data_IF_640374076377
#
_entry.id   IF_640374076377
#
_cell.length_a   1.000
_cell.length_b   1.000
_cell.length_c   1.000
_cell.angle_alpha   90.00
_cell.angle_beta   90.00
_cell.angle_gamma   90.00
#
_symmetry.space_group_name_H-M   'P 1'
#
loop_
_entity.id
_entity.type
_entity.pdbx_description
1 polymer ?
#
# COMPACT_ATOMS: atom_id res chain seq x y z
N UNK A 1 -3.08 -11.49 14.62
CA UNK A 1 -3.51 -10.28 15.71
C UNK A 1 -3.37 -8.83 14.70
N UNK A 2 -4.45 -9.07 13.82
CA UNK A 2 -4.40 -7.14 13.07
C UNK A 2 -5.62 -6.58 13.16
N UNK A 3 -5.56 -5.91 13.91
CA UNK A 3 -6.68 -5.09 14.50
C UNK A 3 -7.12 -3.62 13.29
N UNK A 4 -8.35 -4.20 12.85
CA UNK A 4 -9.18 -2.84 12.06
C UNK A 4 -8.89 -1.87 12.66
N UNK A 5 -7.75 -0.32 11.78
CA UNK A 5 -8.10 0.78 12.27
C UNK A 5 -8.29 1.68 10.90
N UNK A 6 -9.36 2.16 10.84
CA UNK A 6 -9.49 3.10 9.83
C UNK A 6 -9.06 4.60 10.22
N UNK A 7 -7.67 4.88 9.25
CA UNK A 7 -7.16 6.15 8.69
C UNK A 7 -8.10 5.80 6.90
N UNK A 8 -9.02 6.74 7.06
CA UNK A 8 -9.81 7.09 5.97
C UNK A 8 -8.81 7.21 4.74
N UNK A 9 -8.58 6.39 3.81
CA UNK A 9 -8.22 6.20 2.83
C UNK A 9 -9.12 5.75 1.94
N UNK A 10 -9.74 6.22 0.74
CA UNK A 10 -10.58 6.22 0.03
C UNK A 10 -9.81 5.67 -1.30
N UNK A 11 -10.99 4.88 -2.26
CA UNK A 11 -10.59 4.27 -3.23
C UNK A 11 -10.61 4.76 -4.53
N UNK A 12 -10.04 4.77 -5.54
CA UNK A 12 -10.17 5.80 -6.88
C UNK A 12 -10.42 4.52 -8.30
N UNK A 13 -10.56 5.18 -9.40
CA UNK A 13 -11.01 4.49 -10.73
C UNK A 13 -10.88 5.81 -11.71
N UNK A 14 -10.17 5.37 -13.41
CA UNK A 14 -9.71 6.15 -13.95
C UNK A 14 -10.18 5.82 -15.54
N UNK A 15 -10.43 6.35 -16.81
CA UNK A 15 -10.52 6.02 -18.18
C UNK A 15 -10.05 7.55 -18.99
N UNK A 16 -9.79 7.32 -20.69
CA UNK A 16 -9.06 7.66 -21.40
C UNK A 16 -9.21 9.14 -22.65
N UNK A 17 -8.67 9.40 -22.64
CA UNK A 17 -8.71 10.02 -24.05
C UNK A 17 -7.97 11.01 -24.87
N UNK A 18 -6.85 10.91 -26.00
CA UNK A 18 -6.16 11.16 -27.24
C UNK A 18 -5.12 12.39 -26.16
N UNK A 19 -3.91 12.12 -27.29
CA UNK A 19 -2.53 12.72 -27.10
C UNK A 19 -2.08 14.11 -27.60
N UNK A 20 -1.16 14.78 -27.01
CA UNK A 20 -0.53 15.50 -27.90
C UNK A 20 1.18 15.31 -27.05
N UNK A 21 2.24 15.29 -28.11
CA UNK A 21 3.59 15.19 -28.05
C UNK A 21 4.34 16.28 -27.70
N UNK A 22 5.37 16.56 -26.68
CA UNK A 22 6.94 16.99 -26.49
C UNK A 22 7.73 16.36 -25.76
N UNK A 23 9.48 16.88 -26.48
CA UNK A 23 10.55 16.37 -26.01
C UNK A 23 11.26 16.52 -24.98
N UNK A 24 12.16 15.44 -24.39
CA UNK A 24 12.57 14.94 -23.97
C UNK A 24 13.93 16.26 -23.23
N UNK A 25 14.28 16.54 -21.90
CA UNK A 25 15.37 16.88 -21.52
C UNK A 25 16.19 15.76 -20.80
N UNK A 26 17.24 16.14 -21.20
CA UNK A 26 18.74 15.60 -20.49
C UNK A 26 19.24 15.92 -19.45
N UNK A 27 19.48 14.70 -17.98
CA UNK A 27 19.90 14.77 -16.93
C UNK A 27 20.96 15.62 -16.64
N UNK A 28 21.69 16.21 -15.31
CA UNK A 28 23.03 16.31 -15.56
C UNK A 28 23.78 14.94 -14.29
N UNK A 29 24.49 15.17 -14.88
CA UNK A 29 25.49 13.85 -13.93
C UNK A 29 25.53 14.01 -12.54
N UNK A 30 26.37 12.76 -12.38
CA UNK A 30 26.67 12.06 -10.94
C UNK A 30 27.48 13.22 -9.85
N UNK A 31 27.34 13.38 -8.90
CA UNK A 31 28.23 14.06 -7.50
C UNK A 31 28.84 13.31 -6.43
N UNK A 32 29.06 12.35 -7.09
CA UNK A 32 29.64 10.93 -5.81
C UNK A 32 30.92 10.34 -6.25
N UNK A 33 32.21 10.29 -5.66
CA UNK A 33 33.10 9.51 -5.58
C UNK A 33 33.47 8.38 -5.27
N UNK A 34 33.90 7.33 -6.20
CA UNK A 34 33.30 6.03 -5.48
C UNK A 34 34.24 5.59 -4.05
N UNK A 35 34.16 4.73 -3.23
CA UNK A 35 35.25 4.08 -2.08
C UNK A 35 36.50 3.99 -2.19
N UNK A 36 37.02 3.72 -3.08
CA UNK A 36 38.38 3.48 -3.29
C UNK A 36 39.22 4.81 -3.52
N UNK A 37 38.17 5.41 -4.40
CA UNK A 37 38.85 7.16 -4.81
C UNK A 37 38.93 8.14 -3.90
N UNK A 38 37.98 7.92 -2.45
CA UNK A 38 38.11 8.38 -1.46
C UNK A 38 39.39 8.62 -0.43
N UNK A 39 39.71 7.14 -0.18
CA UNK A 39 40.61 6.63 0.22
C UNK A 39 42.31 6.98 0.14
N UNK A 40 42.11 7.55 -0.94
CA UNK A 40 43.18 8.15 -1.67
C UNK A 40 43.24 9.80 -1.56
N UNK A 41 42.22 10.43 -0.88
CA UNK A 41 42.24 11.81 -0.35
C UNK A 41 42.28 11.65 0.95
N UNK A 42 42.03 10.39 1.82
CA UNK A 42 42.74 10.66 3.34
C UNK A 42 43.93 9.71 3.39
N UNK A 43 44.39 10.32 3.72
CA UNK A 43 45.92 9.75 4.22
C UNK A 43 45.55 8.90 5.69
N UNK A 44 45.10 8.51 5.88
CA UNK A 44 44.66 8.36 7.88
C UNK A 44 45.66 6.80 8.15
N UNK A 45 46.69 7.53 9.09
CA UNK A 45 47.85 6.55 9.40
C UNK A 45 46.79 6.05 10.45
N UNK A 46 46.90 3.93 10.57
CA UNK A 46 46.41 3.44 11.60
C UNK A 46 47.33 4.01 13.21
N UNK A 47 46.32 4.04 13.78
CA UNK A 47 46.59 4.39 15.16
C UNK A 47 46.96 3.10 16.50
N UNK A 48 47.51 2.27 15.78
CA UNK A 48 47.82 1.04 16.32
C UNK A 48 49.14 1.11 16.34
N UNK A 49 48.83 0.70 18.33
CA UNK A 49 50.13 0.78 19.41
C UNK A 49 50.41 -0.58 19.49
N UNK A 50 51.61 -1.40 19.45
CA UNK A 50 51.75 -2.48 19.39
C UNK A 50 52.87 -2.73 20.37
N UNK A 51 52.77 -1.97 21.96
CA UNK A 51 53.69 -1.42 23.38
C UNK A 51 52.83 -2.44 24.04
N UNK A 52 53.72 -2.26 24.96
CA UNK A 52 53.54 -3.24 26.56
C UNK A 52 53.07 -2.30 27.90
N UNK A 53 52.13 -1.33 27.08
CA UNK A 53 51.59 -0.86 28.01
C UNK A 53 49.88 -0.56 27.83
N UNK A 54 49.52 -1.36 27.05
CA UNK A 54 47.97 -1.36 25.91
C UNK A 54 47.51 -1.09 27.55
N UNK A 55 47.19 -1.71 28.49
CA UNK A 55 45.93 -2.18 29.51
C UNK A 55 45.77 -0.98 30.06
N UNK A 56 46.84 0.24 30.36
CA UNK A 56 46.64 1.35 31.07
C UNK A 56 45.59 2.54 30.32
N UNK A 57 45.05 2.03 28.98
CA UNK A 57 44.59 3.10 28.33
C UNK A 57 43.14 2.31 28.33
N UNK A 58 42.38 3.72 28.11
CA UNK A 58 40.72 3.03 28.48
C UNK A 58 40.13 2.76 26.91
N UNK A 59 39.95 1.83 26.71
CA UNK A 59 39.53 0.83 26.33
C UNK A 59 38.56 1.32 25.08
N UNK A 60 38.72 1.05 23.82
CA UNK A 60 37.76 1.43 22.61
C UNK A 60 37.49 0.89 21.45
N UNK A 61 36.04 0.71 21.10
CA UNK A 61 36.25 -0.71 20.59
C UNK A 61 36.84 -0.14 19.11
N UNK A 62 36.62 0.64 18.15
CA UNK A 62 37.46 0.70 17.37
C UNK A 62 38.80 0.49 17.07
N UNK A 63 39.63 0.99 17.71
CA UNK A 63 40.43 0.84 18.30
C UNK A 63 41.60 -0.84 18.09
N UNK A 64 40.48 -1.27 19.30
CA UNK A 64 41.02 -2.97 19.96
C UNK A 64 40.23 -3.34 19.52
N UNK A 65 39.34 -3.59 18.80
CA UNK A 65 38.03 -4.43 17.97
C UNK A 65 37.50 -4.51 16.44
N UNK A 66 38.47 -3.01 16.08
CA UNK A 66 37.96 -3.01 14.59
C UNK A 66 39.26 -2.70 13.37
N UNK A 67 39.89 -1.98 14.07
CA UNK A 67 41.62 -2.42 13.92
C UNK A 67 42.29 -3.51 14.18
N UNK A 68 41.77 -3.98 15.83
CA UNK A 68 42.47 -5.34 16.09
C UNK A 68 41.26 -6.52 16.33
N UNK A 69 41.85 -7.53 16.20
CA UNK A 69 41.12 -8.65 17.22
C UNK A 69 41.70 -8.72 19.09
N UNK A 70 40.20 -8.23 19.19
CA UNK A 70 40.05 -8.19 21.12
C UNK A 70 39.54 -9.23 21.49
N UNK A 71 39.69 -10.00 22.65
CA UNK A 71 39.13 -10.56 23.42
C UNK A 71 38.01 -10.05 24.19
N UNK A 72 36.86 -10.95 24.39
CA UNK A 72 35.83 -10.96 25.27
C UNK A 72 36.03 -9.56 26.35
N UNK A 73 37.20 -9.89 27.08
CA UNK A 73 37.38 -8.83 28.31
C UNK A 73 37.94 -7.73 27.85
N UNK A 74 38.30 -7.41 26.80
CA UNK A 74 38.64 -6.04 26.08
C UNK A 74 37.74 -5.35 25.88
N UNK A 75 36.48 -5.94 25.01
CA UNK A 75 35.51 -5.64 24.21
C UNK A 75 34.71 -5.08 25.71
N UNK A 76 34.43 -6.04 26.91
CA UNK A 76 33.58 -5.68 28.29
C UNK A 76 34.56 -3.90 29.14
N UNK A 77 35.72 -4.06 28.60
CA UNK A 77 36.05 -2.66 28.87
C UNK A 77 35.75 -1.18 27.92
N UNK A 78 35.47 -1.90 26.74
CA UNK A 78 35.45 -0.84 26.11
C UNK A 78 33.69 -0.29 26.17
N UNK A 79 32.42 -0.95 26.64
CA UNK A 79 31.38 -1.13 26.40
C UNK A 79 31.13 -0.34 28.23
N UNK A 80 31.88 -0.92 29.07
CA UNK A 80 31.58 -0.68 30.68
C UNK A 80 29.80 -0.94 31.24
N UNK A 81 29.45 -1.94 30.32
CA UNK A 81 28.01 -2.41 30.38
C UNK A 81 27.59 -3.78 29.55
N UNK A 82 27.67 -4.73 30.12
CA UNK A 82 27.08 -6.22 30.33
C UNK A 82 26.41 -6.64 28.97
N UNK A 83 25.37 -5.88 28.99
CA UNK A 83 24.50 -5.84 27.22
C UNK A 83 24.40 -5.72 26.53
N UNK A 84 25.57 -4.70 26.04
CA UNK A 84 25.95 -3.87 25.15
C UNK A 84 27.33 -4.98 24.80
N UNK A 85 27.89 -5.52 25.30
CA UNK A 85 29.32 -5.73 25.47
C UNK A 85 28.46 -7.57 25.00
N UNK A 86 27.29 -7.74 25.41
CA UNK A 86 27.35 -9.25 24.86
C UNK A 86 26.50 -9.05 23.30
N UNK A 87 25.45 -8.20 23.32
CA UNK A 87 25.01 -7.92 21.88
C UNK A 87 26.31 -7.71 20.69
N UNK A 88 27.19 -7.19 21.14
CA UNK A 88 28.78 -6.99 20.23
C UNK A 88 28.90 -8.02 20.18
N UNK A 89 29.76 -8.98 21.25
CA UNK A 89 30.43 -9.95 21.29
C UNK A 89 29.31 -11.04 20.55
N UNK A 90 28.41 -11.25 20.25
CA UNK A 90 27.31 -12.17 19.76
C UNK A 90 27.75 -12.11 18.22
N UNK A 91 28.20 -10.88 17.64
CA UNK A 91 28.03 -10.39 16.31
C UNK A 91 29.67 -10.54 16.13
N UNK A 92 30.64 -10.36 16.93
CA UNK A 92 31.93 -10.36 16.86
C UNK A 92 32.49 -12.03 17.08
N UNK A 93 32.17 -12.29 18.15
CA UNK A 93 32.68 -14.33 18.00
C UNK A 93 32.17 -14.71 16.60
N UNK A 94 31.51 -14.82 16.12
CA UNK A 94 30.97 -15.32 14.65
C UNK A 94 32.27 -15.49 13.74
N UNK A 95 33.10 -14.44 13.97
CA UNK A 95 34.28 -14.27 13.08
C UNK A 95 33.52 -13.63 11.18
N UNK A 96 33.78 -12.68 10.69
CA UNK A 96 33.97 -12.11 9.16
C UNK A 96 34.13 -13.20 8.44
N UNK A 97 33.33 -14.21 7.88
CA UNK A 97 33.72 -15.44 7.09
C UNK A 97 34.35 -14.94 5.54
N UNK A 98 34.00 -13.57 5.18
CA UNK A 98 34.56 -13.23 3.87
C UNK A 98 36.29 -13.26 4.32
N UNK A 99 36.74 -13.52 5.61
CA UNK A 99 38.28 -13.23 6.15
C UNK A 99 39.10 -14.83 5.16
N UNK A 100 38.29 -15.65 4.92
CA UNK A 100 38.68 -16.88 4.07
C UNK A 100 38.37 -16.84 2.63
N UNK A 101 38.12 -15.59 2.12
CA UNK A 101 38.07 -15.37 0.43
C UNK A 101 37.59 -16.38 -0.02
N UNK A 102 35.84 -16.86 0.14
CA UNK A 102 35.14 -17.96 -0.12
C UNK A 102 34.75 -17.78 -1.42
N UNK A 103 34.50 -16.35 -2.01
CA UNK A 103 34.41 -16.04 -3.67
C UNK A 103 35.48 -16.16 -4.58
N UNK A 104 35.17 -17.31 -5.22
CA UNK A 104 36.30 -17.62 -6.30
C UNK A 104 36.29 -16.71 -7.87
N UNK A 105 36.78 -16.43 -8.48
CA UNK A 105 36.89 -15.91 -10.18
C UNK A 105 36.54 -14.43 -9.93
N UNK A 106 37.14 -13.75 -8.84
CA UNK A 106 37.17 -12.43 -8.46
C UNK A 106 35.50 -11.66 -8.21
N UNK A 107 34.80 -12.90 -7.59
CA UNK A 107 33.69 -12.44 -6.92
C UNK A 107 33.84 -11.74 -5.51
N UNK A 108 33.14 -10.55 -5.39
CA UNK A 108 33.20 -9.46 -4.47
C UNK A 108 32.54 -10.92 -2.79
N UNK A 109 32.97 -10.50 -1.74
CA UNK A 109 32.40 -11.38 -0.63
C UNK A 109 32.04 -10.11 0.50
N UNK A 110 30.19 -10.33 0.74
CA UNK A 110 29.68 -10.01 1.79
C UNK A 110 29.45 -10.20 2.89
N UNK A 111 29.56 -10.13 3.88
CA UNK A 111 29.27 -10.49 5.88
C UNK A 111 28.14 -10.22 5.85
N UNK A 112 27.07 -10.99 6.27
CA UNK A 112 25.31 -11.03 6.49
C UNK A 112 25.07 -12.02 7.86
N UNK A 113 25.50 -11.74 8.90
CA UNK A 113 24.64 -12.27 10.13
C UNK A 113 24.93 -13.54 10.20
N UNK A 114 26.37 -13.84 10.63
CA UNK A 114 27.11 -15.50 10.53
C UNK A 114 27.14 -16.26 9.25
N UNK A 115 26.62 -15.69 8.21
CA UNK A 115 27.28 -16.29 6.98
C UNK A 115 27.80 -15.29 5.70
N UNK A 116 28.37 -15.30 4.56
CA UNK A 116 28.74 -14.78 4.12
C UNK A 116 27.87 -15.27 2.18
N UNK A 117 28.04 -13.76 1.42
CA UNK A 117 27.23 -13.94 0.22
C UNK A 117 28.48 -13.48 -1.06
N UNK A 118 28.02 -14.27 -2.00
CA UNK A 118 29.60 -13.67 -3.00
C UNK A 118 28.77 -13.14 -4.61
N UNK A 119 29.16 -12.15 -4.74
CA UNK A 119 28.55 -11.52 -5.54
C UNK A 119 29.89 -11.55 -6.96
N UNK A 120 29.21 -13.04 -8.06
CA UNK A 120 29.73 -13.24 -8.79
C UNK A 120 30.12 -12.46 -10.21
N UNK A 121 31.25 -12.70 -10.63
CA UNK A 121 31.71 -11.82 -12.31
C UNK A 121 30.28 -12.50 -13.24
N UNK A 122 30.38 -11.68 -14.54
CA UNK A 122 29.68 -12.06 -15.21
C UNK A 122 30.40 -13.49 -15.77
N UNK A 123 29.70 -14.65 -16.17
CA UNK A 123 29.51 -15.91 -16.94
C UNK A 123 30.33 -16.65 -15.52
N UNK A 124 30.16 -16.47 -14.19
CA UNK A 124 30.40 -17.01 -13.38
C UNK A 124 28.88 -17.10 -12.55
N UNK A 125 28.81 -18.24 -11.69
CA UNK A 125 27.79 -18.83 -10.74
C UNK A 125 28.29 -19.85 -9.42
N UNK A 126 27.59 -20.12 -8.80
CA UNK A 126 27.15 -21.28 -7.36
C UNK A 126 27.64 -19.97 -6.11
N UNK A 127 27.37 -21.18 -4.85
CA UNK A 127 27.86 -20.17 -3.90
C UNK A 127 29.17 -19.48 -3.37
N UNK A 128 30.03 -19.96 -4.40
CA UNK A 128 31.88 -19.08 -4.10
C UNK A 128 31.67 -19.39 -5.44
N UNK A 129 31.00 -18.47 -6.34
CA UNK A 129 31.06 -18.67 -8.00
C UNK A 129 32.10 -19.52 -8.82
N UNK A 130 32.39 -20.80 -8.18
CA UNK A 130 33.03 -21.71 -8.34
C UNK A 130 32.81 -22.39 -10.13
N UNK A 131 31.54 -21.95 -10.71
CA UNK A 131 30.87 -22.54 -12.05
C UNK A 131 30.92 -21.47 -13.08
N UNK A 132 31.61 -22.01 -14.05
CA UNK A 132 32.00 -21.16 -15.11
C UNK A 132 31.49 -21.91 -16.40
N UNK A 133 30.41 -20.70 -16.92
CA UNK A 133 29.81 -21.02 -18.15
C UNK A 133 28.26 -21.69 -18.13
N UNK A 134 27.69 -21.50 -17.05
CA UNK A 134 26.49 -22.04 -16.71
C UNK A 134 25.19 -21.71 -17.72
N UNK A 135 24.96 -22.40 -18.51
CA UNK A 135 23.52 -22.19 -19.20
C UNK A 135 22.81 -21.08 -17.46
N UNK A 136 22.04 -20.53 -17.78
CA UNK A 136 20.83 -19.91 -16.78
C UNK A 136 20.15 -21.25 -15.95
N UNK A 137 19.79 -21.61 -14.88
CA UNK A 137 19.19 -22.62 -14.13
C UNK A 137 18.12 -21.66 -13.41
N UNK A 138 16.93 -21.96 -13.07
CA UNK A 138 15.98 -21.41 -11.98
C UNK A 138 16.28 -21.62 -10.95
N UNK A 139 16.71 -23.08 -10.23
CA UNK A 139 17.21 -23.37 -9.16
C UNK A 139 18.68 -22.89 -8.35
N UNK A 140 19.10 -21.82 -9.37
CA UNK A 140 20.45 -21.07 -8.80
C UNK A 140 20.50 -19.87 -9.38
N UNK A 141 20.57 -18.81 -8.43
CA UNK A 141 20.04 -17.57 -8.36
C UNK A 141 18.93 -17.26 -9.10
N UNK A 142 17.86 -17.77 -9.05
CA UNK A 142 16.84 -17.56 -9.86
C UNK A 142 16.76 -17.21 -11.32
N UNK A 143 18.21 -18.37 -11.81
CA UNK A 143 18.10 -18.04 -13.77
C UNK A 143 18.63 -16.83 -13.68
N UNK A 144 19.01 -15.97 -13.11
CA UNK A 144 19.55 -14.36 -13.25
C UNK A 144 18.25 -13.66 -13.16
N UNK A 145 16.86 -13.90 -13.39
CA UNK A 145 15.86 -13.24 -13.38
C UNK A 145 15.59 -12.42 -11.76
N UNK A 146 15.52 -11.30 -12.57
CA UNK A 146 14.79 -10.19 -11.34
C UNK A 146 13.60 -10.36 -10.69
N UNK A 147 12.60 -10.98 -10.90
CA UNK A 147 11.26 -11.45 -10.90
C UNK A 147 10.94 -12.99 -10.38
N UNK A 148 10.53 -13.47 -11.82
CA UNK A 148 10.13 -14.96 -11.79
C UNK A 148 10.80 -15.63 -13.18
N UNK A 149 11.10 -16.88 -12.79
CA UNK A 149 11.61 -17.94 -13.31
C UNK A 149 11.16 -19.10 -13.66
N UNK A 150 10.97 -19.28 -15.29
CA UNK A 150 10.32 -20.56 -15.82
C UNK A 150 11.92 -21.64 -16.46
N UNK A 151 11.76 -22.57 -16.03
CA UNK A 151 12.84 -23.53 -17.42
C UNK A 151 12.48 -23.34 -18.68
N UNK A 152 13.62 -22.56 -19.61
CA UNK A 152 13.54 -22.91 -21.04
C UNK A 152 13.79 -23.13 -21.52
N UNK A 153 13.55 -24.84 -21.62
CA UNK A 153 14.53 -25.78 -22.93
C UNK A 153 15.62 -25.30 -23.05
N UNK A 154 16.41 -25.65 -24.14
CA UNK A 154 18.04 -25.95 -24.39
C UNK A 154 18.85 -24.49 -24.19
N UNK A 155 17.54 -23.26 -24.06
CA UNK A 155 18.53 -22.20 -23.96
C UNK A 155 18.59 -21.68 -22.35
N UNK A 156 17.80 -22.46 -21.44
CA UNK A 156 18.29 -22.26 -19.96
C UNK A 156 16.95 -21.63 -19.39
N UNK A 157 17.25 -20.34 -18.35
CA UNK A 157 16.09 -19.82 -17.96
C UNK A 157 15.35 -18.64 -18.35
N UNK A 158 14.12 -19.13 -18.09
CA UNK A 158 12.98 -17.81 -19.03
C UNK A 158 12.39 -16.98 -17.87
N UNK A 159 12.74 -15.61 -17.85
CA UNK A 159 12.52 -14.48 -16.91
C UNK A 159 11.17 -14.18 -17.19
N UNK A 160 10.52 -13.74 -16.17
CA UNK A 160 9.40 -13.19 -16.61
C UNK A 160 8.83 -12.02 -15.42
N UNK A 161 7.98 -11.11 -15.46
CA UNK A 161 7.95 -9.63 -14.58
C UNK A 161 6.37 -9.98 -13.64
N UNK A 162 6.53 -9.42 -12.50
CA UNK A 162 5.50 -9.20 -11.88
C UNK A 162 4.07 -8.47 -12.69
N UNK A 163 2.80 -8.49 -12.67
CA UNK A 163 2.14 -7.45 -13.25
C UNK A 163 2.46 -6.24 -12.96
N UNK A 164 2.85 -5.10 -13.90
CA UNK A 164 2.93 -3.59 -13.47
C UNK A 164 4.44 -3.38 -14.00
N UNK A 165 5.38 -4.66 -14.18
CA UNK A 165 6.40 -4.59 -14.50
C UNK A 165 7.05 -5.35 -15.63
N UNK A 166 7.56 -4.78 -16.99
CA UNK A 166 8.02 -5.35 -18.21
C UNK A 166 9.42 -5.82 -17.82
N UNK A 167 9.75 -6.93 -18.46
CA UNK A 167 11.12 -7.48 -18.55
C UNK A 167 11.72 -6.46 -19.73
N UNK A 168 12.93 -6.14 -19.23
CA UNK A 168 13.66 -5.57 -19.83
C UNK A 168 14.73 -5.81 -20.07
N UNK A 169 15.81 -6.42 -21.52
CA UNK A 169 16.54 -7.05 -21.83
C UNK A 169 15.68 -8.78 -21.07
N UNK A 170 17.17 -9.87 -21.05
CA UNK A 170 16.31 -11.03 -21.03
C UNK A 170 16.25 -11.31 -19.04
N UNK A 171 16.72 -10.49 -18.26
CA UNK A 171 16.92 -10.39 -16.45
C UNK A 171 16.08 -9.74 -15.74
N UNK A 172 16.20 -8.02 -16.34
CA UNK A 172 15.57 -7.16 -15.41
C UNK A 172 14.08 -7.13 -15.70
N UNK A 173 13.92 -6.24 -14.21
CA UNK A 173 12.49 -6.02 -14.53
C UNK A 173 12.37 -4.63 -14.13
N UNK A 174 11.84 -3.49 -14.93
CA UNK A 174 11.08 -2.79 -14.90
C UNK A 174 10.02 -2.02 -14.31
N UNK A 175 9.59 -1.51 -13.79
CA UNK A 175 7.77 -1.00 -14.04
C UNK A 175 7.74 -0.32 -15.28
N UNK A 176 6.57 -0.98 -15.52
CA UNK A 176 6.55 -0.36 -17.15
C UNK A 176 6.09 1.04 -17.26
N UNK A 177 6.85 1.52 -17.55
CA UNK A 177 7.14 2.59 -17.59
C UNK A 177 6.19 3.44 -18.36
N UNK A 178 4.76 3.41 -18.36
CA UNK A 178 3.45 4.13 -18.65
C UNK A 178 3.63 5.12 -17.08
N UNK A 179 4.58 5.77 -16.73
CA UNK A 179 4.36 6.96 -15.70
C UNK A 179 2.88 7.48 -16.44
N UNK A 180 1.68 6.91 -15.50
CA UNK A 180 0.28 7.48 -15.30
C UNK A 180 0.47 8.73 -15.05
N UNK A 181 0.80 10.08 -15.61
CA UNK A 181 0.88 11.11 -15.38
C UNK A 181 -0.89 11.34 -16.57
N UNK A 182 -1.15 10.88 -16.98
CA UNK A 182 -2.87 10.97 -17.50
C UNK A 182 -3.54 11.39 -16.46
N UNK A 183 -3.79 13.05 -16.52
CA UNK A 183 -5.12 13.46 -15.67
C UNK A 183 -6.23 12.56 -15.00
N UNK A 184 -6.02 11.50 -14.43
CA UNK A 184 -6.50 10.46 -13.36
C UNK A 184 -8.10 11.54 -12.79
N UNK A 185 -8.61 11.37 -13.55
CA UNK A 185 -9.95 12.15 -12.99
C UNK A 185 -11.11 11.49 -12.40
N UNK A 186 -10.91 11.46 -10.75
CA UNK A 186 -11.42 10.86 -9.93
C UNK A 186 -12.93 10.76 -9.96
N UNK A 187 -13.74 9.66 -10.08
CA UNK A 187 -14.89 9.63 -10.25
C UNK A 187 -16.01 8.85 -9.35
N UNK A 188 -15.29 8.28 -8.63
CA UNK A 188 -15.84 7.58 -7.02
C UNK A 188 -14.68 6.96 -6.36
N UNK A 189 -15.25 6.85 -4.96
CA UNK A 189 -14.41 6.27 -3.84
C UNK A 189 -15.08 4.77 -3.75
N UNK A 190 -14.59 3.90 -2.69
CA UNK A 190 -14.43 2.98 -2.26
C UNK A 190 -13.70 2.74 -0.99
N UNK A 191 -14.54 1.97 -0.01
CA UNK A 191 -13.62 1.07 1.29
C UNK A 191 -13.21 -0.37 1.07
N UNK A 192 -11.89 0.10 1.54
CA UNK A 192 -10.91 -1.55 1.47
C UNK A 192 -11.64 -2.08 2.29
N UNK A 193 -12.46 -3.85 2.25
CA UNK A 193 -12.67 -4.45 3.38
C UNK A 193 -11.84 -5.53 3.48
N UNK A 194 -10.64 -5.98 2.64
CA UNK A 194 -9.69 -7.04 2.81
C UNK A 194 -8.68 -6.80 1.51
N UNK A 195 -7.93 -7.51 1.94
CA UNK A 195 -6.28 -7.45 0.39
C UNK A 195 -6.99 -7.70 -0.86
N UNK A 196 -8.05 -8.24 -0.95
CA UNK A 196 -8.53 -8.73 -2.35
C UNK A 196 -9.69 -7.85 -2.60
N UNK A 197 -10.43 -7.44 -1.35
CA UNK A 197 -12.39 -7.00 -1.72
C UNK A 197 -11.84 -5.51 -1.35
N UNK A 198 -12.80 -4.63 -2.23
CA UNK A 198 -12.94 -3.41 -1.92
C UNK A 198 -14.48 -3.06 -1.92
N UNK A 199 -15.89 -2.43 -0.98
CA UNK A 199 -16.71 -2.08 -1.25
C UNK A 199 -17.18 -0.40 -2.10
N UNK A 200 -18.16 -0.51 -2.55
CA UNK A 200 -18.25 0.80 -3.48
C UNK A 200 -19.63 0.63 -3.63
N UNK A 201 -20.48 1.80 -4.33
CA UNK A 201 -21.94 2.41 -5.13
C UNK A 201 -22.03 1.34 -6.57
N UNK A 202 -23.47 0.91 -6.85
CA UNK A 202 -23.27 0.62 -7.75
C UNK A 202 -23.59 1.16 -8.92
N UNK A 203 -23.91 2.46 -8.89
CA UNK A 203 -24.08 3.37 -9.75
C UNK A 203 -22.52 3.86 -10.53
N UNK A 204 -21.56 3.69 -9.47
CA UNK A 204 -20.20 3.90 -10.32
C UNK A 204 -19.79 3.59 -11.20
N UNK A 205 -20.31 1.77 -11.02
CA UNK A 205 -20.03 0.88 -12.37
C UNK A 205 -21.19 0.23 -13.48
N UNK A 206 -22.11 1.27 -13.50
CA UNK A 206 -23.00 1.62 -14.07
C UNK A 206 -22.84 2.44 -15.41
N UNK A 207 -22.38 4.00 -14.69
CA UNK A 207 -22.02 5.29 -15.47
C UNK A 207 -21.10 5.33 -16.17
N UNK A 208 -20.08 4.24 -15.66
CA UNK A 208 -18.91 4.30 -16.37
C UNK A 208 -18.38 2.57 -16.91
N UNK A 209 -18.30 2.70 -18.33
CA UNK A 209 -18.15 1.96 -19.19
C UNK A 209 -16.40 1.82 -19.72
N UNK A 210 -15.66 2.52 -19.70
CA UNK A 210 -13.97 2.48 -19.56
C UNK A 210 -13.93 1.89 -18.07
N UNK A 211 -12.68 1.07 -18.78
CA UNK A 211 -11.19 0.44 -17.99
C UNK A 211 -11.17 1.59 -16.67
N UNK A 212 -10.93 0.39 -15.46
CA UNK A 212 -10.85 1.52 -14.45
C UNK A 212 -9.45 0.60 -13.44
N UNK A 213 -8.64 1.06 -12.81
CA UNK A 213 -8.27 0.65 -11.66
C UNK A 213 -8.26 1.31 -10.37
N UNK A 214 -8.58 0.28 -8.79
CA UNK A 214 -8.30 0.74 -8.00
C UNK A 214 -6.96 0.71 -7.10
N UNK A 215 -7.04 2.41 -7.07
CA UNK A 215 -6.12 3.63 -6.09
C UNK A 215 -6.34 3.22 -4.36
N UNK A 216 -5.23 2.90 -4.04
CA UNK A 216 -5.07 2.82 -2.60
C UNK A 216 -3.81 3.44 -2.26
N UNK A 217 -4.02 4.32 -1.10
CA UNK A 217 -2.90 4.70 -0.12
C UNK A 217 -2.29 6.00 -0.77
N UNK A 218 -3.36 6.84 -1.37
CA UNK A 218 -3.49 8.31 -2.40
C UNK A 218 -4.37 9.31 -1.13
N UNK A 219 -3.55 10.04 -1.12
CA UNK A 219 -4.11 11.36 -0.08
C UNK A 219 -4.32 12.65 -1.27
N UNK A 220 -2.91 12.82 -1.99
CA UNK A 220 -2.97 14.56 -2.82
C UNK A 220 -3.25 13.63 -4.17
N UNK A 221 -4.23 13.60 -5.14
CA UNK A 221 -4.01 13.11 -6.32
C UNK A 221 -3.32 14.16 -7.37
N UNK A 222 -2.50 15.06 -7.04
CA UNK A 222 -1.95 15.58 -7.59
C UNK A 222 -0.50 15.74 -7.86
N UNK A 223 -0.10 15.03 -6.78
CA UNK A 223 1.01 14.19 -6.28
C UNK A 223 1.09 12.72 -6.51
N UNK A 224 2.53 12.27 -6.13
CA UNK A 224 3.15 10.90 -5.98
C UNK A 224 3.43 10.78 -4.18
N UNK A 225 3.04 10.35 -3.59
CA UNK A 225 3.78 10.32 -1.95
C UNK A 225 4.78 8.85 -1.98
N UNK A 226 3.84 7.94 -2.61
CA UNK A 226 4.98 7.02 -2.82
C UNK A 226 4.39 5.91 -1.88
N UNK A 227 3.48 5.86 -1.19
CA UNK A 227 2.60 5.15 -0.43
C UNK A 227 0.76 4.86 -1.24
N UNK A 228 1.01 5.04 -2.41
CA UNK A 228 0.20 4.90 -3.56
C UNK A 228 0.09 2.98 -4.49
N UNK A 229 -1.01 2.48 -4.54
CA UNK A 229 -1.06 1.21 -5.03
C UNK A 229 -2.12 0.94 -6.17
N UNK A 230 -1.68 0.83 -7.67
CA UNK A 230 -2.99 0.97 -8.48
C UNK A 230 -3.25 -0.71 -8.78
N UNK A 231 -4.07 -1.27 -8.59
CA UNK A 231 -4.90 -2.44 -8.32
C UNK A 231 -5.96 -2.20 -9.82
N UNK A 232 -6.07 -3.45 -10.50
CA UNK A 232 -6.99 -3.64 -11.43
C UNK A 232 -7.92 -4.38 -10.89
N UNK A 233 -8.89 -4.10 -11.28
CA UNK A 233 -10.39 -4.96 -11.02
C UNK A 233 -10.37 -6.47 -11.71
N UNK A 234 -10.43 -7.72 -10.84
CA UNK A 234 -10.33 -8.81 -11.28
C UNK A 234 -12.18 -8.94 -11.67
N UNK A 235 -12.95 -8.26 -11.21
CA UNK A 235 -14.67 -9.12 -11.21
C UNK A 235 -14.65 -7.88 -10.49
N UNK A 236 -16.54 -7.06 -11.28
CA UNK A 236 -17.27 -6.28 -10.47
C UNK A 236 -18.87 -7.32 -9.73
N UNK A 237 -19.22 -6.97 -8.38
CA UNK A 237 -20.11 -8.19 -8.25
C UNK A 237 -21.55 -6.77 -7.42
N UNK A 238 -21.93 -6.15 -8.54
CA UNK A 238 -23.64 -5.86 -8.07
C UNK A 238 -24.17 -6.34 -7.05
N UNK A 239 -24.94 -5.65 -6.68
CA UNK A 239 -25.82 -6.34 -5.16
C UNK A 239 -27.29 -7.00 -6.24
N UNK A 240 -27.92 -8.41 -6.20
CA UNK A 240 -28.78 -8.41 -7.12
C UNK A 240 -30.22 -8.07 -7.42
N UNK A 241 -30.16 -7.03 -6.07
CA UNK A 241 -31.46 -6.29 -5.95
C UNK A 241 -31.37 -5.33 -6.71
N UNK A 242 -29.93 -4.58 -7.46
CA UNK A 242 -29.53 -3.00 -7.69
C UNK A 242 -30.09 -3.39 -9.22
N UNK A 243 -31.35 -1.98 -9.35
CA UNK A 243 -31.62 -2.12 -10.81
C UNK A 243 -31.57 -0.97 -10.75
N UNK A 244 -31.44 -0.31 -11.61
CA UNK A 244 -30.85 1.23 -12.21
C UNK A 244 -32.24 1.95 -13.07
N UNK A 245 -32.51 0.71 -14.22
CA UNK A 245 -34.20 1.02 -14.64
C UNK A 245 -35.06 1.39 -13.80
N UNK A 246 -35.17 0.86 -12.53
CA UNK A 246 -36.60 1.32 -11.63
C UNK A 246 -36.14 1.97 -10.85
N UNK A 247 -35.15 1.69 -10.12
CA UNK A 247 -34.01 2.95 -8.75
C UNK A 247 -33.03 3.39 -9.28
N UNK A 248 -32.24 4.21 -9.80
CA UNK A 248 -31.26 4.64 -9.91
C UNK A 248 -30.03 4.32 -8.55
N UNK A 249 -30.72 4.34 -7.92
CA UNK A 249 -30.06 4.20 -6.15
C UNK A 249 -30.62 3.20 -5.00
N UNK A 250 -31.56 3.06 -5.56
CA UNK A 250 -31.86 1.57 -4.52
C UNK A 250 -30.86 0.16 -4.47
N UNK A 251 -30.46 -0.08 -3.74
CA UNK A 251 -30.02 -1.16 -3.68
C UNK A 251 -27.85 -1.00 -4.04
N UNK A 252 -27.96 0.26 -3.64
CA UNK A 252 -26.88 1.51 -4.32
C UNK A 252 -25.57 0.48 -3.91
N UNK A 253 -24.90 -0.38 -3.96
CA UNK A 253 -23.47 -1.22 -3.12
C UNK A 253 -23.27 -2.26 -4.35
N UNK A 254 -21.94 -2.21 -4.60
CA UNK A 254 -21.13 -3.18 -5.17
C UNK A 254 -19.70 -3.75 -4.32
N UNK A 255 -19.56 -4.86 -4.60
CA UNK A 255 -18.06 -5.25 -4.75
C UNK A 255 -17.16 -5.61 -5.79
N UNK A 256 -15.88 -5.13 -5.36
CA UNK A 256 -14.70 -5.44 -6.44
C UNK A 256 -13.67 -6.59 -5.79
N UNK A 257 -13.79 -7.40 -6.44
CA UNK A 257 -12.27 -8.29 -6.28
C UNK A 257 -11.38 -8.09 -7.23
N UNK A 258 -9.80 -7.62 -6.41
CA UNK A 258 -8.67 -7.20 -7.14
C UNK A 258 -7.97 -8.38 -7.66
N UNK A 259 -7.21 -8.20 -8.50
CA UNK A 259 -5.99 -9.32 -9.35
C UNK A 259 -5.19 -9.17 -8.40
N UNK A 260 -4.62 -8.33 -7.72
CA UNK A 260 -3.53 -8.38 -6.83
C UNK A 260 -4.03 -7.91 -5.03
N UNK A 261 -3.52 -8.50 -3.52
CA UNK A 261 -3.66 -8.48 -2.93
C UNK A 261 -2.91 -7.07 -2.74
N UNK A 262 -3.82 -5.96 -2.12
CA UNK A 262 -3.41 -4.78 -1.44
C UNK A 262 -2.54 -5.16 -0.35
N UNK A 263 -1.45 -4.67 -0.11
CA UNK A 263 -0.13 -4.09 1.03
C UNK A 263 -0.89 -3.20 1.80
N UNK A 264 -1.22 -3.96 2.84
CA UNK A 264 -1.28 -3.12 4.08
C UNK A 264 -0.07 -2.38 4.98
N UNK A 265 -0.48 -0.94 5.67
CA UNK A 265 0.64 0.00 5.70
C UNK A 265 -0.11 0.69 6.95
N UNK A 266 0.89 1.28 7.81
CA UNK A 266 0.36 2.57 8.90
C UNK A 266 -0.94 3.57 8.33
N UNK A 267 -0.59 3.31 6.45
CA UNK A 267 -1.77 4.33 5.72
C UNK A 267 -2.80 3.55 5.25
N UNK A 268 -2.41 2.22 4.89
CA UNK A 268 -3.04 1.46 3.91
C UNK A 268 -3.98 0.60 4.85
N UNK A 269 -5.07 0.64 5.22
CA UNK A 269 -6.07 -0.63 6.39
C UNK A 269 -7.20 -0.47 5.94
N UNK A 270 -7.95 -1.80 6.09
CA UNK A 270 -9.29 -1.88 6.20
C UNK A 270 -10.15 -1.29 6.75
N UNK A 271 -11.22 -0.87 6.44
CA UNK A 271 -12.26 -0.54 7.26
C UNK A 271 -13.09 -1.80 8.31
N UNK A 272 -13.70 -1.83 9.23
CA UNK A 272 -14.13 -2.76 9.65
C UNK A 272 -15.92 -2.99 9.30
N UNK A 273 -16.22 -4.33 9.39
CA UNK A 273 -17.89 -4.46 9.17
C UNK A 273 -18.17 -5.03 10.28
N UNK A 274 -19.31 -4.77 10.63
CA UNK A 274 -20.40 -5.41 12.21
C UNK A 274 -21.28 -5.64 11.61
N UNK A 275 -21.78 -7.03 12.15
CA UNK A 275 -23.18 -7.46 12.18
C UNK A 275 -24.28 -6.70 12.14
N UNK A 276 -25.34 -6.82 11.72
CA UNK A 276 -26.44 -5.73 11.18
C UNK A 276 -27.01 -5.38 12.66
N UNK A 277 -27.20 -6.05 13.43
CA UNK A 277 -27.81 -5.15 14.88
C UNK A 277 -26.47 -4.19 15.66
N UNK A 278 -25.57 -4.67 15.60
CA UNK A 278 -24.24 -3.88 16.10
C UNK A 278 -24.34 -2.58 15.00
N UNK A 279 -24.21 -2.66 13.94
CA UNK A 279 -24.12 -1.12 12.98
C UNK A 279 -25.23 -0.84 13.07
N UNK A 280 -26.41 -1.37 13.13
CA UNK A 280 -27.69 -0.36 13.00
C UNK A 280 -27.85 0.29 14.35
N UNK A 281 -27.03 -0.19 16.07
CA UNK A 281 -27.05 0.45 16.66
C UNK A 281 -26.11 1.30 17.19
N UNK A 282 -24.86 1.65 16.22
CA UNK A 282 -23.90 2.15 16.42
C UNK A 282 -24.28 3.68 15.54
N UNK A 283 -24.55 3.61 14.44
CA UNK A 283 -25.54 4.25 13.37
C UNK A 283 -26.66 5.23 13.66
N UNK A 284 -27.59 4.88 15.09
CA UNK A 284 -28.59 5.61 16.10
C UNK A 284 -27.49 6.14 16.51
N UNK A 285 -26.85 6.07 17.14
CA UNK A 285 -25.92 6.77 18.56
C UNK A 285 -25.43 7.92 18.04
N UNK A 286 -25.22 8.95 19.32
CA UNK A 286 -25.14 10.47 19.17
C UNK A 286 -23.53 10.70 18.73
N UNK A 287 -22.67 9.61 17.99
CA UNK A 287 -21.25 9.83 17.49
C UNK A 287 -21.00 9.82 16.32
N UNK A 288 -20.63 11.14 15.80
CA UNK A 288 -20.82 12.07 14.95
C UNK A 288 -20.32 10.50 13.66
N UNK A 289 -19.83 10.56 12.11
CA UNK A 289 -19.46 9.79 11.61
C UNK A 289 -18.78 10.20 10.74
N UNK A 290 -18.04 9.94 10.30
CA UNK A 290 -17.04 10.46 9.46
C UNK A 290 -17.34 9.90 8.09
N UNK A 291 -17.05 10.98 6.98
CA UNK A 291 -17.18 10.82 5.49
C UNK A 291 -16.23 11.18 4.81
N UNK A 292 -15.50 10.50 3.65
CA UNK A 292 -14.16 10.92 3.35
C UNK A 292 -14.21 10.89 1.89
N UNK A 293 -13.58 11.58 1.20
CA UNK A 293 -13.58 11.88 -0.74
C UNK A 293 -13.13 12.77 -1.26
N UNK A 294 -12.74 12.66 -2.27
CA UNK A 294 -11.83 13.75 -3.41
C UNK A 294 -13.16 14.17 -4.39
N UNK A 295 -14.32 14.45 -4.07
CA UNK A 295 -15.41 15.08 -4.50
C UNK A 295 -15.24 16.43 -4.55
N UNK A 296 -16.45 17.35 -5.09
CA UNK A 296 -15.96 18.29 -5.40
C UNK A 296 -16.35 19.19 -4.46
N UNK A 297 -15.88 20.29 -3.98
CA UNK A 297 -15.73 21.28 -2.69
C UNK A 297 -17.17 22.04 -2.49
N UNK A 298 -17.66 22.42 -3.77
CA UNK A 298 -19.00 22.95 -3.97
C UNK A 298 -19.40 22.71 -5.13
N UNK A 299 -21.20 22.11 -4.63
CA UNK A 299 -21.76 22.49 -6.24
C UNK A 299 -21.46 22.75 -7.54
N UNK A 300 -21.44 21.81 -8.10
CA UNK A 300 -20.60 22.15 -9.57
C UNK A 300 -18.79 22.70 -9.77
N UNK A 301 -18.62 22.65 -8.66
CA UNK A 301 -16.99 23.23 -8.46
C UNK A 301 -16.03 22.14 -8.82
N UNK A 302 -14.98 22.51 -8.78
CA UNK A 302 -13.59 21.71 -8.76
C UNK A 302 -13.61 20.36 -8.25
N UNK A 303 -12.85 19.36 -8.38
CA UNK A 303 -12.86 18.14 -7.57
C UNK A 303 -11.59 18.52 -6.12
N UNK A 304 -11.95 18.17 -5.54
CA UNK A 304 -10.41 18.56 -4.76
C UNK A 304 -9.21 17.77 -4.83
N UNK A 305 -8.08 18.45 -4.81
CA UNK A 305 -6.62 17.43 -5.05
C UNK A 305 -6.01 16.61 -3.90
N UNK A 306 -6.61 17.51 -2.43
CA UNK A 306 -6.51 16.90 -1.66
C UNK A 306 -7.56 15.99 -0.60
N UNK A 307 -7.37 14.50 0.22
CA UNK A 307 -8.60 14.02 0.50
C UNK A 307 -9.30 15.03 1.77
N UNK A 308 -10.82 15.13 1.02
CA UNK A 308 -11.72 15.71 2.17
C UNK A 308 -12.31 14.49 2.96
N UNK A 309 -12.70 15.23 4.78
CA UNK A 309 -13.30 13.92 5.28
C UNK A 309 -13.84 15.47 6.36
N UNK A 310 -15.41 14.57 6.71
CA UNK A 310 -16.09 15.61 7.49
C UNK A 310 -17.17 14.71 8.40
N UNK A 311 -17.32 15.18 9.64
CA UNK A 311 -17.98 14.59 10.47
C UNK A 311 -19.79 15.08 10.45
N UNK A 312 -20.70 13.85 10.17
CA UNK A 312 -21.71 14.09 9.75
C UNK A 312 -22.75 13.34 10.89
N UNK A 313 -24.04 14.00 11.46
CA UNK A 313 -24.53 13.14 11.98
C UNK A 313 -25.87 12.40 11.62
N UNK A 314 -26.63 11.62 12.05
CA UNK A 314 -27.60 10.72 11.64
C UNK A 314 -28.68 11.51 11.56
N UNK A 315 -29.83 11.91 10.82
CA UNK A 315 -30.64 12.03 10.45
C UNK A 315 -32.25 11.17 10.22
N UNK A 316 -32.89 11.69 11.37
CA UNK A 316 -33.86 11.02 11.12
C UNK A 316 -35.18 10.75 10.48
N UNK A 317 -35.54 9.00 10.62
CA UNK A 317 -35.97 9.06 8.81
C UNK A 317 -37.30 9.47 8.59
N UNK A 318 -37.86 10.16 9.55
CA UNK A 318 -39.27 11.23 9.51
C UNK A 318 -38.28 12.50 8.63
N UNK A 319 -37.58 13.24 9.26
CA UNK A 319 -36.89 14.00 8.40
C UNK A 319 -36.23 14.15 7.68
N UNK A 320 -35.31 12.70 7.32
CA UNK A 320 -34.47 12.17 6.00
C UNK A 320 -35.57 12.31 4.95
N UNK A 321 -37.01 11.60 4.95
CA UNK A 321 -38.07 11.34 4.04
C UNK A 321 -38.79 12.86 3.30
N UNK A 322 -38.79 13.47 4.19
CA UNK A 322 -39.67 14.90 4.59
C UNK A 322 -38.70 15.82 3.74
N UNK A 323 -37.57 15.64 3.71
CA UNK A 323 -36.09 16.52 3.00
C UNK A 323 -36.14 16.38 2.00
N UNK A 324 -36.32 15.32 1.24
CA UNK A 324 -36.58 14.94 -0.28
C UNK A 324 -37.30 14.71 -0.86
N UNK A 325 -37.39 14.77 -2.63
CA UNK A 325 -38.31 14.68 -3.25
C UNK A 325 -38.66 13.07 -3.98
N UNK A 326 -37.59 12.46 -3.81
CA UNK A 326 -36.78 10.94 -4.32
C UNK A 326 -37.82 10.57 -2.86
N UNK A 327 -37.94 9.34 -3.39
CA UNK A 327 -38.19 7.79 -2.78
C UNK A 327 -37.39 7.60 -1.32
N UNK A 328 -37.09 8.03 -0.41
CA UNK A 328 -35.84 7.23 0.49
C UNK A 328 -36.54 5.82 1.08
N UNK A 329 -36.01 4.49 0.66
CA UNK A 329 -36.20 3.64 1.13
C UNK A 329 -35.30 2.80 2.22
N UNK A 330 -35.83 1.67 3.07
CA UNK A 330 -35.24 0.94 4.04
C UNK A 330 -33.69 1.06 3.92
N UNK A 331 -33.21 0.75 2.73
CA UNK A 331 -32.07 0.23 2.33
C UNK A 331 -31.12 1.87 2.52
N UNK A 332 -31.79 2.68 2.60
CA UNK A 332 -30.90 4.17 2.75
C UNK A 332 -30.77 4.51 3.79
N UNK A 333 -30.28 5.95 4.22
CA UNK A 333 -30.15 6.31 5.39
C UNK A 333 -30.20 7.87 4.84
N UNK A 334 -30.26 8.85 6.03
CA UNK A 334 -30.02 10.64 5.52
C UNK A 334 -28.66 10.69 6.46
N UNK A 335 -27.88 11.31 6.43
CA UNK A 335 -26.66 11.86 7.21
C UNK A 335 -26.27 13.74 7.10
N UNK A 336 -26.02 14.11 7.66
CA UNK A 336 -25.68 15.54 7.86
C UNK A 336 -26.65 16.39 8.53
N UNK A 337 -26.16 18.12 8.07
CA UNK A 337 -26.74 19.15 8.94
C UNK A 337 -27.57 20.21 8.41
N UNK A 338 -29.43 20.34 9.06
CA UNK A 338 -29.79 20.83 8.17
C UNK A 338 -29.85 22.23 7.34
N UNK A 339 -29.04 22.88 8.57
CA UNK A 339 -28.26 24.93 7.71
C UNK A 339 -27.61 24.24 6.17
N UNK A 340 -27.52 23.05 6.18
CA UNK A 340 -26.60 23.23 4.62
C UNK A 340 -24.69 23.58 4.74
N UNK A 341 -24.55 23.52 6.14
CA UNK A 341 -23.26 24.05 6.07
C UNK A 341 -22.55 22.72 5.95
N UNK A 342 -22.60 21.87 5.83
CA UNK A 342 -21.31 20.39 5.61
C UNK A 342 -21.90 19.79 4.68
N UNK A 343 -21.56 18.70 3.80
CA UNK A 343 -22.62 17.67 2.90
C UNK A 343 -21.56 16.96 2.12
N UNK A 344 -21.23 15.91 1.96
CA UNK A 344 -20.51 15.05 0.46
C UNK A 344 -21.13 15.75 -0.52
N UNK A 345 -19.92 15.86 -1.53
CA UNK A 345 -20.74 16.09 -2.66
C UNK A 345 -20.37 15.31 -4.24
N UNK A 346 -20.85 15.66 -5.12
CA UNK A 346 -20.35 14.92 -6.66
C UNK A 346 -19.04 14.12 -6.52
N UNK A 347 -18.46 12.97 -6.81
CA UNK A 347 -17.13 12.29 -6.90
C UNK A 347 -16.98 11.67 -5.41
N UNK A 348 -18.29 11.87 -4.45
CA UNK A 348 -17.95 10.99 -3.22
C UNK A 348 -17.98 9.95 -3.32
N UNK A 349 -19.49 9.92 -4.64
CA UNK A 349 -20.07 8.54 -4.51
C UNK A 349 -18.87 7.41 -4.69
N UNK A 350 -19.48 6.42 -3.57
CA UNK A 350 -18.94 4.91 -3.31
C UNK A 350 -17.89 5.22 -1.54
N UNK A 351 -17.90 6.49 -1.57
CA UNK A 351 -16.66 6.64 -0.36
C UNK A 351 -17.48 6.28 0.90
N UNK A 352 -16.80 5.98 1.99
CA UNK A 352 -16.81 5.29 3.44
C UNK A 352 -17.65 6.61 3.85
N UNK A 353 -18.45 6.31 4.95
CA UNK A 353 -19.68 6.65 6.17
C UNK A 353 -19.52 5.28 6.73
N UNK A 354 -18.19 5.95 7.90
CA UNK A 354 -18.04 5.14 9.30
C UNK A 354 -18.08 5.85 10.22
N UNK A 355 -18.34 5.22 11.61
CA UNK A 355 -18.80 5.60 12.66
C UNK A 355 -17.63 4.94 13.68
N UNK A 356 -17.26 5.37 14.72
CA UNK A 356 -16.28 5.14 15.45
C UNK A 356 -17.00 4.69 16.71
N UNK A 357 -16.37 3.21 17.02
CA UNK A 357 -16.87 2.73 18.19
C UNK A 357 -15.78 2.08 19.10
N UNK A 358 -15.10 3.15 20.32
CA UNK A 358 -13.95 3.03 20.70
C UNK A 358 -12.81 3.39 19.80
N UNK A 359 -12.02 2.94 19.69
CA UNK A 359 -11.21 2.83 19.01
C UNK A 359 -11.24 2.46 17.23
N UNK A 360 -11.79 1.70 17.07
CA UNK A 360 -12.34 0.94 16.10
C UNK A 360 -13.50 2.00 15.04
N UNK A 361 -13.22 1.69 13.67
CA UNK A 361 -13.85 2.60 12.81
C UNK A 361 -14.58 1.05 12.34
N UNK A 362 -16.06 1.51 11.86
CA UNK A 362 -16.76 0.42 11.39
C UNK A 362 -17.58 1.49 10.12
N UNK A 363 -17.40 0.77 9.21
CA UNK A 363 -18.32 0.93 7.99
C UNK A 363 -20.11 0.77 8.19
N UNK A 364 -20.58 1.64 8.35
CA UNK A 364 -22.05 2.24 8.40
C UNK A 364 -22.84 2.97 7.63
N UNK A 365 -21.94 3.30 6.41
CA UNK A 365 -22.96 3.19 5.29
C UNK A 365 -21.76 3.77 4.32
N UNK A 366 -22.39 3.76 2.73
CA UNK A 366 -21.87 4.30 1.33
C UNK A 366 -22.20 5.44 1.15
N UNK A 367 -21.53 6.52 0.58
CA UNK A 367 -21.93 7.57 -0.56
C UNK A 367 -22.83 6.98 -1.38
N UNK A 368 -24.33 7.74 -1.74
CA UNK A 368 -24.96 7.10 -2.40
C UNK A 368 -25.39 8.15 -3.66
N UNK A 369 -26.21 8.87 -2.74
CA UNK A 369 -26.73 10.31 -3.81
C UNK A 369 -27.30 11.63 -2.75
N UNK A 370 -28.05 12.74 -3.45
CA UNK A 370 -28.24 13.75 -2.86
C UNK A 370 -28.40 14.50 -3.73
N UNK A 371 -29.61 15.39 -3.21
CA UNK A 371 -30.02 16.83 -3.70
C UNK A 371 -29.11 18.10 -3.98
N UNK A 372 -28.32 17.89 -4.68
CA UNK A 372 -27.14 19.29 -4.42
C UNK A 372 -26.72 19.22 -3.31
N UNK A 373 -25.22 19.84 -3.32
CA UNK A 373 -24.53 19.94 -2.28
C UNK A 373 -24.29 20.59 -1.36
N UNK A 374 -24.81 20.19 -0.07
CA UNK A 374 -25.00 21.52 1.23
C UNK A 374 -25.96 22.51 0.69
N UNK A 375 -27.14 21.68 0.02
CA UNK A 375 -28.33 22.97 0.08
C UNK A 375 -28.84 22.74 1.46
N UNK A 376 -29.68 24.19 1.93
CA UNK A 376 -30.27 23.69 2.95
C UNK A 376 -31.52 23.11 3.23
N UNK A 377 -31.63 22.35 4.19
CA UNK A 377 -32.92 21.54 4.30
C UNK A 377 -32.79 20.20 3.64
N UNK A 378 -32.03 20.34 2.73
CA UNK A 378 -31.65 18.54 2.56
C UNK A 378 -29.91 17.74 3.09
N UNK A 379 -29.96 16.56 2.57
CA UNK A 379 -28.93 15.64 3.33
C UNK A 379 -28.10 14.87 2.25
N UNK A 380 -27.24 14.21 2.47
CA UNK A 380 -26.42 13.10 2.07
C UNK A 380 -27.77 12.20 2.26
N UNK A 381 -27.44 11.36 1.32
CA UNK A 381 -27.76 10.14 1.24
C UNK A 381 -27.03 8.90 0.92
N UNK A 382 -27.48 7.68 2.24
CA UNK A 382 -26.13 6.52 2.19
C UNK A 382 -27.04 5.06 2.22
N UNK A 383 -26.09 4.23 1.31
CA UNK A 383 -26.62 3.00 1.74
C UNK A 383 -26.07 2.41 2.97
N UNK A 384 -27.47 1.68 3.19
CA UNK A 384 -27.46 1.44 4.98
C UNK A 384 -26.93 0.04 5.05
N UNK A 385 -25.54 0.40 4.85
CA UNK A 385 -24.64 -1.29 4.41
C UNK A 385 -24.85 -2.22 5.80
N UNK A 386 -25.36 -1.94 7.23
CA UNK A 386 -26.02 -3.31 8.07
C UNK A 386 -27.17 -3.53 7.59
N UNK A 387 -27.79 -3.90 6.11
CA UNK A 387 -29.17 -3.96 5.49
C UNK A 387 -28.14 -5.46 4.49
N UNK A 388 -26.79 -5.24 4.31
CA UNK A 388 -26.18 -6.15 2.84
C UNK A 388 -24.85 -7.06 4.21
N UNK A 389 -24.76 -6.79 5.14
CA UNK A 389 -23.67 -7.40 5.84
C UNK A 389 -23.46 -9.16 5.52
N UNK A 390 -24.40 -9.55 5.56
CA UNK A 390 -24.69 -10.98 5.06
C UNK A 390 -24.97 -11.30 3.61
N UNK A 391 -24.63 -10.34 2.33
CA UNK A 391 -24.70 -10.54 1.45
C UNK A 391 -23.02 -10.38 1.25
N UNK A 392 -22.66 -9.50 1.89
CA UNK A 392 -20.83 -8.84 1.52
C UNK A 392 -20.06 -9.96 1.87
N UNK A 393 -20.30 -10.78 3.24
CA UNK A 393 -19.76 -11.95 4.35
C UNK A 393 -19.75 -12.80 2.89
N UNK A 394 -20.78 -13.20 2.27
CA UNK A 394 -21.09 -14.84 1.33
C UNK A 394 -20.05 -14.25 0.06
N UNK A 395 -20.36 -13.07 -0.83
CA UNK A 395 -19.41 -12.44 -1.61
C UNK A 395 -18.39 -12.45 -1.29
N UNK A 396 -17.82 -12.36 -0.43
CA UNK A 396 -15.96 -12.35 0.26
C UNK A 396 -15.64 -14.04 0.47
N UNK A 397 -16.65 -14.78 0.48
CA UNK A 397 -16.86 -15.88 0.53
C UNK A 397 -16.33 -16.36 2.26
N UNK A 398 -16.46 -15.38 3.26
CA UNK A 398 -16.01 -15.66 4.92
C UNK A 398 -17.23 -16.75 5.40
N UNK A 399 -18.29 -16.62 4.98
CA UNK A 399 -19.49 -17.72 4.80
C UNK A 399 -19.93 -18.86 3.93
N UNK A 400 -19.52 -19.61 3.87
CA UNK A 400 -20.57 -21.16 3.61
C UNK A 400 -21.67 -20.71 2.90
N UNK A 401 -22.24 -20.97 1.94
CA UNK A 401 -23.38 -21.49 1.38
C UNK A 401 -24.07 -22.26 2.82
N UNK A 402 -24.70 -22.12 2.56
CA UNK A 402 -26.01 -22.27 4.29
C UNK A 402 -27.22 -22.87 3.03
N UNK A 403 -27.22 -23.78 2.46
CA UNK A 403 -28.14 -24.65 1.62
C UNK A 403 -29.17 -24.43 2.10
N UNK A 404 -30.27 -23.96 1.32
CA UNK A 404 -31.65 -23.85 1.21
C UNK A 404 -32.14 -25.04 0.82
#
# INVERSE_FOLDING_TARGET
KTGCVCRTNTLLYFGVLAEVVWPSLKSPGLVFLGGEEADDVLGRYKRANTGAFEEFLQGNVERECMEESCSLEEAREAFENNEKTMEFWAGYAEGNQCRSLPCKNQGACEHQGGTYACNCQPGFTGRNCEIAGATPHCDHNNGGCAHFCSPGGPRGAECSCAPGYKLVGEVKCQPDGERFTLLSQVFCGGSILSELWVVTAAHCLKERKDAFFVRVGELDVSRSEGTEQDLEVEKAVLHPRYDPAVSAYNHDVALLRLRAAVLFSDQVRPVCLGPKAFTDALLHSDTLAMVSGWGRLRFHGRPAGALQKIEVPYVERSECKDSSSDRITQYMFCAGYADGAKDACQGDSGGPHASRFRDTWFLTGIVSWGEECAKKGKFGVYTRVANYYKWIQYVMGITKKIGL
#
